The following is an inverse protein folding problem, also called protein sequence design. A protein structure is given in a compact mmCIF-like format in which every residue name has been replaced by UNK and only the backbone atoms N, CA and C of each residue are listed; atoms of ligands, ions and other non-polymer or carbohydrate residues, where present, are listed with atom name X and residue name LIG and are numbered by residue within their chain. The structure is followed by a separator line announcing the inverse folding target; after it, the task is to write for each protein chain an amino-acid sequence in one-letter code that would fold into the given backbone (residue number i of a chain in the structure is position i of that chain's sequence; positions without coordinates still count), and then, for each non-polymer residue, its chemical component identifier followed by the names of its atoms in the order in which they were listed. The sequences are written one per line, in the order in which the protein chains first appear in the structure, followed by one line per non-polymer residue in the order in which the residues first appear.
data_IF_799659505250
#
_entry.id   IF_799659505250
#
_cell.length_a   1.000
_cell.length_b   1.000
_cell.length_c   1.000
_cell.angle_alpha   90.00
_cell.angle_beta   90.00
_cell.angle_gamma   90.00
#
_symmetry.space_group_name_H-M   'P 1'
#
loop_
_entity.id
_entity.type
_entity.pdbx_description
1 polymer ?
#
# COMPACT_ATOMS: atom_id res chain seq x y z
N UNK A 1 -7.18 7.49 15.38
CA UNK A 1 -7.92 7.48 14.40
C UNK A 1 -6.32 8.13 12.98
N UNK A 2 -5.82 6.72 12.05
CA UNK A 2 -4.95 7.06 11.28
C UNK A 2 -5.39 6.82 9.90
N UNK A 3 -4.79 7.49 8.69
CA UNK A 3 -5.00 7.27 7.88
C UNK A 3 -3.36 6.41 7.47
N UNK A 4 -3.89 4.93 6.56
CA UNK A 4 -3.02 4.33 6.02
C UNK A 4 -2.55 4.53 4.50
N UNK A 5 -1.26 5.02 4.15
CA UNK A 5 -1.02 5.20 2.88
C UNK A 5 -0.17 4.12 2.09
N UNK A 6 -0.46 3.15 1.26
CA UNK A 6 0.73 2.30 0.48
C UNK A 6 0.64 2.34 -1.02
N UNK A 7 2.04 2.27 -1.11
CA UNK A 7 2.14 2.23 -2.46
C UNK A 7 2.86 1.13 -2.77
N UNK A 8 2.55 0.51 -3.78
CA UNK A 8 2.83 -0.98 -4.29
C UNK A 8 3.50 -0.72 -5.79
N UNK A 9 4.74 -1.38 -5.74
CA UNK A 9 4.96 -1.67 -6.68
C UNK A 9 5.41 -3.54 -7.68
N UNK A 10 4.40 -3.68 -8.47
CA UNK A 10 4.48 -5.48 -8.58
C UNK A 10 3.68 -5.37 -9.85
N UNK A 11 3.45 -6.88 -9.90
CA UNK A 11 2.65 -7.56 -10.69
C UNK A 11 1.42 -7.82 -10.83
N UNK A 12 0.83 -8.11 -9.45
CA UNK A 12 -0.40 -8.48 -8.71
C UNK A 12 -0.86 -7.13 -8.07
N UNK A 13 -1.35 -6.25 -8.23
CA UNK A 13 -2.40 -5.07 -7.44
C UNK A 13 -3.26 -5.98 -6.23
N UNK A 14 -3.83 -6.68 -6.56
CA UNK A 14 -4.82 -7.49 -5.80
C UNK A 14 -4.10 -7.66 -4.44
N UNK A 15 -2.70 -7.57 -4.24
CA UNK A 15 -1.65 -8.38 -3.04
C UNK A 15 -1.86 -7.36 -2.20
N UNK A 16 -2.19 -6.20 -2.18
CA UNK A 16 -2.22 -4.97 -1.30
C UNK A 16 -4.09 -4.64 -0.78
N UNK A 17 -4.75 -5.13 -1.46
CA UNK A 17 -5.85 -5.70 -0.85
C UNK A 17 -6.10 -6.18 -0.16
N UNK A 18 -5.15 -7.34 -0.57
CA UNK A 18 -5.83 -8.42 0.31
C UNK A 18 -4.99 -8.46 1.49
N UNK A 19 -3.65 -7.99 1.95
CA UNK A 19 -3.54 -7.67 2.96
C UNK A 19 -4.33 -6.66 3.92
N UNK A 20 -4.85 -5.66 3.31
CA UNK A 20 -5.65 -4.94 4.25
C UNK A 20 -6.74 -5.90 4.63
N UNK A 21 -7.71 -6.96 3.89
CA UNK A 21 -9.11 -7.20 3.94
C UNK A 21 -7.92 -8.18 5.20
N UNK A 22 -7.05 -8.55 5.21
CA UNK A 22 -6.43 -9.85 6.40
C UNK A 22 -5.88 -8.81 7.56
N UNK A 23 -5.84 -7.59 7.51
CA UNK A 23 -5.33 -6.96 8.34
C UNK A 23 -6.82 -6.61 9.56
N UNK A 24 -8.14 -6.86 8.63
CA UNK A 24 -9.31 -6.00 8.66
C UNK A 24 -9.89 -4.76 8.78
N UNK A 25 -9.28 -3.95 7.92
CA UNK A 25 -9.08 -2.69 7.51
C UNK A 25 -10.74 -2.53 6.95
N UNK A 26 -12.03 -1.65 7.12
CA UNK A 26 -13.04 -2.04 7.10
C UNK A 26 -13.63 -1.32 5.49
N UNK A 27 -12.35 -0.68 4.90
CA UNK A 27 -12.39 -0.05 3.70
C UNK A 27 -11.39 0.38 3.14
N UNK A 28 -11.21 0.55 1.80
CA UNK A 28 -9.99 1.65 1.39
C UNK A 28 -10.25 1.42 -0.13
N UNK A 29 -9.99 2.49 -0.74
CA UNK A 29 -9.89 2.70 -1.77
C UNK A 29 -8.19 2.49 -2.48
N UNK A 30 -8.10 2.08 -3.81
CA UNK A 30 -7.02 1.98 -4.55
C UNK A 30 -6.76 2.37 -5.64
N UNK A 31 -6.24 3.24 -6.10
CA UNK A 31 -5.63 3.88 -7.65
C UNK A 31 -4.41 3.27 -8.05
N UNK A 32 -4.77 2.52 -9.47
CA UNK A 32 -4.00 1.88 -10.11
C UNK A 32 -3.34 2.57 -10.87
N UNK A 33 -2.57 2.78 -11.83
CA UNK A 33 -1.30 3.56 -12.39
C UNK A 33 -1.05 4.64 -12.39
N UNK A 34 -0.56 4.93 -11.12
CA UNK A 34 0.02 6.16 -10.51
C UNK A 34 1.81 5.58 -11.20
N UNK A 35 2.77 6.63 -10.95
CA UNK A 35 3.63 6.58 -11.82
C UNK A 35 4.39 7.15 -10.62
N UNK A 36 6.09 6.95 -10.00
CA UNK A 36 6.78 7.23 -8.47
C UNK A 36 8.06 7.17 -9.55
N UNK A 37 9.02 7.66 -8.73
CA UNK A 37 10.76 8.16 -8.78
C UNK A 37 10.73 7.38 -7.71
N UNK A 38 11.92 6.13 -6.70
CA UNK A 38 12.52 6.64 -6.42
C UNK A 38 14.16 6.24 -6.11
N UNK A 39 14.62 5.46 -5.38
CA UNK A 39 16.17 5.75 -5.08
C UNK A 39 16.75 4.86 -6.11
N UNK A 40 16.04 4.32 -6.56
CA UNK A 40 16.18 3.61 -7.66
C UNK A 40 16.30 3.59 -8.96
N UNK A 41 15.36 4.78 -9.21
CA UNK A 41 15.02 5.42 -10.52
C UNK A 41 13.82 5.64 -10.50
N UNK A 42 12.96 6.06 -11.88
CA UNK A 42 11.80 5.62 -12.05
C UNK A 42 10.90 4.30 -11.99
N UNK A 43 9.63 4.65 -11.49
CA UNK A 43 8.51 3.63 -11.26
C UNK A 43 7.80 3.72 -12.66
N UNK A 44 8.47 3.66 -13.55
CA UNK A 44 7.62 3.66 -14.76
C UNK A 44 7.17 2.36 -15.44
N UNK A 45 6.64 1.68 -15.78
CA UNK A 45 6.20 0.35 -16.60
C UNK A 45 7.71 -0.21 -16.82
N UNK A 46 8.42 -1.22 -16.66
CA UNK A 46 9.38 -1.86 -16.77
C UNK A 46 9.02 -3.29 -17.66
N UNK A 47 9.78 -4.33 -17.79
CA UNK A 47 9.82 -5.37 -18.35
C UNK A 47 9.53 -5.93 -17.55
N UNK A 48 9.63 -5.67 -16.25
CA UNK A 48 9.30 -7.05 -15.18
C UNK A 48 7.72 -6.32 -14.86
N UNK A 49 7.73 -5.33 -15.07
CA UNK A 49 6.49 -4.60 -14.45
C UNK A 49 5.75 -3.77 -14.84
N UNK A 50 5.19 -4.11 -16.52
CA UNK A 50 4.41 -3.15 -17.22
C UNK A 50 3.11 -2.77 -16.85
N UNK A 51 2.93 -2.68 -15.50
CA UNK A 51 1.87 -1.98 -15.09
C UNK A 51 2.70 -0.89 -14.02
N UNK A 52 2.27 0.54 -13.12
CA UNK A 52 2.25 1.28 -12.51
C UNK A 52 2.51 1.21 -11.09
N UNK A 53 2.72 1.92 -10.55
CA UNK A 53 2.95 2.18 -8.85
C UNK A 53 0.73 2.16 -8.61
N UNK A 54 0.61 1.07 -7.59
CA UNK A 54 -0.61 1.00 -6.91
C UNK A 54 -0.90 1.75 -5.86
N UNK A 55 -1.26 3.06 -5.44
CA UNK A 55 -1.52 3.58 -4.07
C UNK A 55 -3.28 3.64 -3.57
N UNK A 56 -2.73 3.06 -2.43
CA UNK A 56 -3.69 2.74 -1.56
C UNK A 56 -4.24 3.52 -0.20
N UNK A 57 -5.51 3.74 0.34
CA UNK A 57 -5.19 4.46 1.02
C UNK A 57 -6.71 3.85 2.08
N UNK A 58 -6.54 4.28 3.36
CA UNK A 58 -7.73 4.14 4.42
C UNK A 58 -7.73 4.78 5.86
N UNK A 59 -8.86 5.56 6.03
CA UNK A 59 -8.93 6.13 7.14
C UNK A 59 -9.23 4.43 8.55
N UNK A 60 -8.51 4.40 9.33
CA UNK A 60 -8.55 3.54 10.57
C UNK A 60 -8.04 3.60 11.89
N UNK A 61 -8.69 3.22 13.00
CA UNK A 61 -8.57 3.43 14.30
C UNK A 61 -6.85 3.35 14.13
N UNK A 62 -6.97 2.81 15.95
CA UNK A 62 -5.10 3.24 15.68
C UNK A 62 -4.90 1.56 15.75
N UNK A 63 -5.85 1.16 16.46
CA UNK A 63 -5.34 -0.46 16.64
C UNK A 63 -5.16 -1.40 15.28
N UNK A 64 -6.36 -0.74 14.43
CA UNK A 64 -6.33 -1.69 13.12
C UNK A 64 -4.76 -1.06 12.35
N UNK A 65 -4.77 0.41 12.35
CA UNK A 65 -3.46 0.68 12.12
C UNK A 65 -2.08 0.07 12.73
N UNK A 66 -2.19 -0.62 13.41
CA UNK A 66 -0.69 -1.43 13.87
C UNK A 66 -1.22 -2.78 13.56
N UNK A 67 -2.30 -2.98 13.44
CA UNK A 67 -2.56 -4.53 12.48
C UNK A 67 -1.78 -4.35 11.53
N UNK A 68 -2.50 -3.53 10.47
CA UNK A 68 -1.98 -3.48 9.54
C UNK A 68 -0.52 -3.37 9.27
N UNK A 69 0.31 -2.04 10.05
CA UNK A 69 1.44 -1.81 9.36
C UNK A 69 2.10 -3.22 10.09
N UNK A 70 2.17 -3.61 11.25
CA UNK A 70 2.34 -5.42 11.42
C UNK A 70 2.47 -6.30 10.18
N UNK A 71 1.27 -6.73 9.57
CA UNK A 71 1.07 -7.26 8.31
C UNK A 71 2.21 -6.64 7.17
N UNK A 72 2.17 -5.19 6.63
CA UNK A 72 2.85 -4.86 6.19
C UNK A 72 4.08 -5.43 6.22
N UNK A 73 4.73 -5.01 7.21
CA UNK A 73 6.31 -5.47 7.64
C UNK A 73 6.41 -6.65 7.03
N UNK A 74 5.70 -7.58 7.68
CA UNK A 74 5.91 -9.18 8.09
C UNK A 74 5.77 -9.40 6.17
N UNK A 75 5.42 -8.66 5.21
CA UNK A 75 4.94 -9.49 4.22
C UNK A 75 5.86 -9.93 2.81
N UNK A 76 5.93 -10.93 2.63
CA UNK A 76 6.49 -11.47 1.66
C UNK A 76 6.85 -11.32 0.77
N UNK A 77 7.26 -10.49 -0.15
CA UNK A 77 7.30 -10.17 -1.48
C UNK A 77 8.01 -10.96 -2.81
N UNK A 78 7.62 -11.26 -4.26
CA UNK A 78 8.61 -11.60 -5.22
C UNK A 78 9.39 -10.73 -5.18
N UNK A 79 10.93 -10.79 -6.01
CA UNK A 79 11.91 -10.05 -6.09
C UNK A 79 11.31 -9.22 -6.97
N UNK A 80 11.86 -8.04 -6.76
CA UNK A 80 11.81 -6.86 -7.70
C UNK A 80 10.64 -6.05 -7.07
N UNK A 81 9.63 -6.82 -6.31
CA UNK A 81 8.01 -5.97 -6.27
C UNK A 81 8.93 -5.15 -4.50
N UNK A 82 7.96 -4.15 -4.66
CA UNK A 82 7.95 -3.29 -3.49
C UNK A 82 6.64 -2.88 -2.70
N UNK A 83 6.72 -2.40 -1.36
CA UNK A 83 5.71 -1.93 -1.19
C UNK A 83 5.85 -1.22 0.23
N UNK A 84 5.45 -0.43 0.92
CA UNK A 84 5.66 0.93 1.72
C UNK A 84 4.35 0.73 2.69
N UNK A 85 4.63 1.18 3.47
CA UNK A 85 3.34 1.99 4.23
C UNK A 85 3.67 3.03 5.24
N UNK A 86 2.74 4.68 5.05
CA UNK A 86 3.32 5.62 6.09
C UNK A 86 1.71 5.46 6.32
N UNK A 87 1.85 5.81 8.05
CA UNK A 87 1.19 6.30 8.70
C UNK A 87 0.75 7.58 9.53
N UNK A 88 -0.36 8.21 9.16
CA UNK A 88 -0.52 9.42 9.96
C UNK A 88 -1.61 9.60 10.27
N UNK A 89 -1.16 10.73 11.47
CA UNK A 89 -2.37 11.05 12.41
C UNK A 89 -3.77 11.72 11.37
N UNK A 90 -4.86 11.33 11.81
CA UNK A 90 -5.98 12.16 11.22
C UNK A 90 -6.78 13.00 12.08
N UNK A 91 -7.16 14.49 11.67
CA UNK A 91 -7.87 15.30 12.92
C UNK A 91 -8.92 15.21 12.80
N UNK A 92 -9.49 14.56 11.84
CA UNK A 92 -11.38 14.64 11.56
C UNK A 92 -11.09 13.75 10.66
N UNK A 93 -12.54 12.85 10.45
CA UNK A 93 -12.82 12.31 9.68
C UNK A 93 -14.29 12.05 9.37
N UNK A 94 -15.09 12.15 8.10
CA UNK A 94 -16.79 12.48 8.54
C UNK A 94 -17.47 11.98 7.08
#
# INVERSE_FOLDING_TARGET
MKMLVLTYSGADPDRVSALLDEASVPGHTCLEGARGHGLTGPRAGTRAWPGDVTVCFSVVDDVVAEVAATRCRAAQLPPGERLHMAVLPVDSFF
#
